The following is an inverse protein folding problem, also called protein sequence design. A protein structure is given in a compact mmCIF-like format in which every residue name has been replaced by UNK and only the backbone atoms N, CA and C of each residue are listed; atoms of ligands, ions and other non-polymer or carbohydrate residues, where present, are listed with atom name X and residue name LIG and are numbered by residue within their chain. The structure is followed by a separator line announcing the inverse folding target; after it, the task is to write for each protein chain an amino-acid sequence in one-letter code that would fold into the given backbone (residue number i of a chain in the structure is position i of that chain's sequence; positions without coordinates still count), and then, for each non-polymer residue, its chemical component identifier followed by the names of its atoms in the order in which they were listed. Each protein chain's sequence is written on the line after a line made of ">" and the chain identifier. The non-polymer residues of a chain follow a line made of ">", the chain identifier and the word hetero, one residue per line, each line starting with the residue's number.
data_IF_156414706835
#
_entry.id   IF_156414706835
#
_cell.length_a   1.000
_cell.length_b   1.000
_cell.length_c   1.000
_cell.angle_alpha   90.00
_cell.angle_beta   90.00
_cell.angle_gamma   90.00
#
_symmetry.space_group_name_H-M   'P 1'
#
loop_
_entity.id
_entity.type
_entity.pdbx_description
1 polymer ?
#
# COMPACT_ATOMS: atom_id res chain seq x y z
N UNK A 1 61.33 -31.47 -14.93
CA UNK A 1 60.55 -30.67 -15.28
C UNK A 1 59.66 -29.75 -14.44
N UNK A 2 59.48 -28.79 -14.91
CA UNK A 2 58.50 -27.68 -13.45
C UNK A 2 57.41 -27.28 -14.91
N UNK A 3 56.41 -27.68 -13.59
CA UNK A 3 55.12 -27.21 -14.16
C UNK A 3 54.98 -25.29 -14.04
N UNK A 4 54.88 -25.31 -14.89
CA UNK A 4 54.53 -23.65 -14.68
C UNK A 4 52.74 -23.18 -14.85
N UNK A 5 52.76 -23.33 -13.58
CA UNK A 5 50.97 -22.44 -13.67
C UNK A 5 50.76 -21.47 -14.20
N UNK A 6 49.49 -21.26 -15.18
CA UNK A 6 49.14 -20.41 -15.88
C UNK A 6 48.86 -18.99 -14.88
N UNK A 7 49.91 -18.14 -15.32
CA UNK A 7 49.34 -16.61 -15.07
C UNK A 7 47.90 -16.25 -15.11
N UNK A 8 47.39 -15.68 -13.89
CA UNK A 8 45.95 -15.06 -13.58
C UNK A 8 45.99 -14.08 -14.23
N UNK A 9 44.56 -14.51 -15.49
CA UNK A 9 44.55 -13.26 -16.38
C UNK A 9 44.82 -11.66 -16.01
N UNK A 10 45.05 -10.78 -16.55
CA UNK A 10 45.59 -9.39 -16.23
C UNK A 10 43.62 -8.81 -15.77
N UNK A 11 44.05 -8.08 -14.17
CA UNK A 11 42.50 -7.84 -14.08
C UNK A 11 42.65 -6.40 -14.47
N UNK A 12 41.26 -6.51 -15.26
CA UNK A 12 40.86 -5.10 -16.29
C UNK A 12 40.57 -4.04 -15.70
N UNK A 13 41.76 -3.07 -15.35
CA UNK A 13 41.29 -2.01 -14.65
C UNK A 13 40.46 -0.94 -15.51
N UNK A 14 39.81 -0.71 -14.83
CA UNK A 14 37.78 0.07 -14.98
C UNK A 14 39.01 1.58 -15.62
N UNK A 15 38.40 2.12 -16.07
CA UNK A 15 39.05 4.07 -16.54
C UNK A 15 38.10 4.28 -15.50
N UNK A 16 38.50 5.45 -14.32
CA UNK A 16 37.98 6.03 -13.01
C UNK A 16 36.63 6.76 -13.62
N UNK A 17 37.33 7.38 -15.07
CA UNK A 17 35.47 7.97 -15.62
C UNK A 17 34.79 7.46 -16.22
N UNK A 18 34.73 5.94 -16.07
CA UNK A 18 33.84 5.38 -16.24
C UNK A 18 32.38 4.91 -14.62
N UNK A 19 33.57 5.18 -13.52
CA UNK A 19 32.98 4.94 -12.52
C UNK A 19 31.92 5.63 -11.80
N UNK A 20 30.95 5.54 -11.24
CA UNK A 20 29.71 6.51 -10.37
C UNK A 20 30.59 6.85 -9.26
N UNK A 21 30.77 7.94 -8.95
CA UNK A 21 31.30 8.44 -7.48
C UNK A 21 30.68 8.77 -6.44
N UNK A 22 29.53 7.90 -6.67
CA UNK A 22 28.42 7.25 -5.76
C UNK A 22 28.50 5.52 -5.07
N UNK A 23 28.40 4.82 -6.23
CA UNK A 23 28.41 3.84 -6.28
C UNK A 23 29.58 3.19 -6.50
N UNK A 24 30.76 3.37 -6.54
CA UNK A 24 32.02 3.12 -7.01
C UNK A 24 32.21 2.11 -8.08
N UNK A 25 30.74 1.81 -8.74
CA UNK A 25 30.95 0.82 -9.83
C UNK A 25 31.07 1.39 -10.74
N UNK A 26 30.93 0.91 -12.31
CA UNK A 26 30.63 1.24 -13.83
C UNK A 26 29.56 1.94 -13.62
N UNK A 27 29.28 2.81 -14.01
CA UNK A 27 27.91 3.34 -14.75
C UNK A 27 27.40 3.07 -16.04
N UNK A 28 25.95 2.32 -15.63
CA UNK A 28 25.16 1.27 -16.40
C UNK A 28 24.70 2.10 -17.29
N UNK A 29 24.12 3.42 -16.81
CA UNK A 29 23.08 4.37 -16.93
C UNK A 29 23.78 5.77 -16.42
N UNK A 30 24.17 6.17 -17.35
CA UNK A 30 25.31 7.46 -17.12
C UNK A 30 24.50 8.57 -17.19
N UNK A 31 24.25 9.59 -15.99
CA UNK A 31 23.14 10.39 -15.81
C UNK A 31 24.27 11.99 -15.41
N UNK A 32 23.83 13.62 -16.24
CA UNK A 32 24.56 13.83 -15.25
C UNK A 32 23.99 15.38 -14.64
N UNK A 33 24.23 16.21 -14.46
CA UNK A 33 23.63 16.74 -12.96
C UNK A 33 24.21 18.15 -13.41
N UNK A 34 23.18 19.25 -13.46
CA UNK A 34 23.09 20.73 -13.76
C UNK A 34 25.11 20.98 -13.37
N UNK A 35 25.66 20.47 -12.03
CA UNK A 35 26.73 20.61 -11.85
C UNK A 35 27.85 20.06 -12.80
N UNK A 36 27.45 19.47 -13.55
CA UNK A 36 28.60 18.58 -14.66
C UNK A 36 29.09 17.29 -14.51
N UNK A 37 28.71 17.05 -12.90
CA UNK A 37 29.17 15.32 -12.80
C UNK A 37 28.01 14.31 -13.48
N UNK A 38 29.07 13.62 -13.62
CA UNK A 38 28.38 12.31 -14.00
C UNK A 38 28.36 11.24 -12.83
N UNK A 39 27.09 10.67 -12.86
CA UNK A 39 26.90 9.42 -12.02
C UNK A 39 25.90 8.27 -12.37
N UNK A 40 25.72 7.00 -11.99
CA UNK A 40 24.98 6.47 -12.11
C UNK A 40 23.41 6.99 -12.05
N UNK A 41 22.49 6.84 -12.98
CA UNK A 41 21.05 6.86 -12.60
C UNK A 41 20.58 6.23 -11.49
N UNK A 42 20.72 5.01 -10.90
CA UNK A 42 19.71 4.62 -10.08
C UNK A 42 20.76 5.25 -8.36
N UNK A 43 21.69 5.49 -8.40
CA UNK A 43 22.67 5.67 -7.53
C UNK A 43 22.42 7.40 -7.26
N UNK A 44 21.98 8.08 -8.33
CA UNK A 44 22.20 9.82 -8.30
C UNK A 44 20.44 10.30 -7.84
N UNK A 45 19.67 9.35 -8.55
CA UNK A 45 18.11 9.81 -8.15
C UNK A 45 18.07 9.03 -7.16
N UNK A 46 17.98 7.70 -6.32
CA UNK A 46 18.29 7.48 -4.39
C UNK A 46 19.06 8.45 -4.14
N UNK A 47 19.75 8.81 -4.64
CA UNK A 47 20.55 9.98 -3.46
C UNK A 47 19.59 11.73 -3.31
N UNK A 48 19.31 12.33 -4.91
CA UNK A 48 18.37 13.77 -4.61
C UNK A 48 17.43 13.58 -4.16
N UNK A 49 16.53 12.26 -4.19
CA UNK A 49 15.04 11.81 -3.83
C UNK A 49 14.85 11.37 -2.09
N UNK A 50 16.05 10.75 -1.49
CA UNK A 50 15.99 9.88 -0.47
C UNK A 50 16.84 10.79 0.45
N UNK A 51 18.13 10.62 0.34
CA UNK A 51 19.53 10.71 1.45
C UNK A 51 19.86 11.90 1.35
N UNK A 52 19.81 12.76 0.03
CA UNK A 52 20.74 13.82 0.14
C UNK A 52 19.61 14.94 0.01
N UNK A 53 18.30 15.63 0.06
CA UNK A 53 17.86 16.89 0.16
C UNK A 53 17.93 17.29 -1.34
N UNK A 54 18.25 16.74 -2.15
CA UNK A 54 18.51 17.57 -3.28
C UNK A 54 20.08 18.33 -3.55
N UNK A 55 20.86 17.61 -3.04
CA UNK A 55 21.94 18.02 -2.96
C UNK A 55 23.21 17.60 -4.11
N UNK A 56 24.34 17.95 -4.74
CA UNK A 56 24.58 17.08 -5.57
C UNK A 56 26.03 16.57 -4.53
N UNK A 57 26.19 15.19 -4.81
CA UNK A 57 26.70 14.36 -3.80
C UNK A 57 28.63 14.78 -3.57
N UNK A 58 28.97 15.05 -4.77
CA UNK A 58 30.51 15.90 -4.88
C UNK A 58 30.51 17.15 -4.37
N UNK A 59 29.90 18.31 -4.89
CA UNK A 59 30.00 19.67 -5.27
C UNK A 59 29.57 20.40 -4.11
N UNK A 60 28.66 19.43 -3.34
CA UNK A 60 27.49 19.82 -2.03
C UNK A 60 26.28 21.06 -2.64
N UNK A 61 26.57 21.38 -3.89
CA UNK A 61 25.54 22.37 -4.39
C UNK A 61 24.07 21.90 -4.31
N UNK A 62 23.50 22.99 -3.79
CA UNK A 62 21.62 22.65 -3.70
C UNK A 62 21.13 22.81 -4.98
N UNK A 63 20.40 21.66 -5.94
CA UNK A 63 20.10 21.54 -6.77
C UNK A 63 18.51 22.39 -6.88
N UNK A 64 18.45 23.40 -7.53
CA UNK A 64 16.98 24.44 -7.90
C UNK A 64 16.04 22.83 -8.27
N UNK A 65 14.28 22.82 -8.34
CA UNK A 65 13.50 21.99 -8.56
C UNK A 65 13.56 21.71 -9.76
N UNK A 66 14.13 21.99 -11.10
CA UNK A 66 14.15 21.86 -12.37
C UNK A 66 16.03 20.82 -12.53
N UNK A 67 16.34 20.94 -11.45
CA UNK A 67 17.74 20.90 -11.82
C UNK A 67 18.18 19.48 -11.32
N UNK A 68 17.02 19.12 -10.23
CA UNK A 68 16.82 17.43 -9.60
C UNK A 68 16.90 16.24 -10.69
N UNK A 69 16.44 16.37 -12.18
CA UNK A 69 16.24 15.87 -12.98
C UNK A 69 17.61 15.41 -13.92
N UNK A 70 18.10 14.75 -13.59
CA UNK A 70 19.76 14.40 -14.37
C UNK A 70 19.44 14.14 -15.85
N UNK A 71 20.38 15.04 -16.63
CA UNK A 71 20.13 14.83 -17.93
C UNK A 71 21.20 13.84 -18.48
N UNK A 72 20.72 12.74 -19.48
CA UNK A 72 21.22 11.54 -20.20
C UNK A 72 22.53 11.88 -20.61
N UNK A 73 23.58 10.91 -20.27
CA UNK A 73 24.92 11.40 -20.80
C UNK A 73 25.11 10.16 -21.67
N UNK A 74 24.64 10.02 -23.13
CA UNK A 74 24.38 9.01 -24.11
C UNK A 74 26.16 8.89 -24.96
N UNK A 75 26.68 10.14 -24.89
CA UNK A 75 28.39 9.74 -25.20
C UNK A 75 29.00 9.01 -24.23
N UNK A 76 29.02 9.58 -23.06
CA UNK A 76 29.81 7.89 -22.14
C UNK A 76 28.85 6.79 -21.75
N UNK A 77 27.82 6.75 -22.03
CA UNK A 77 27.02 5.56 -22.54
C UNK A 77 27.56 4.62 -23.67
N UNK A 78 27.70 5.02 -24.43
CA UNK A 78 28.22 4.68 -25.79
C UNK A 78 29.91 4.66 -25.64
N UNK A 79 30.74 4.94 -24.58
CA UNK A 79 32.06 4.71 -24.58
C UNK A 79 32.19 3.87 -23.63
N UNK A 80 31.35 3.52 -22.68
CA UNK A 80 31.15 2.90 -21.61
C UNK A 80 30.87 1.44 -22.36
N UNK A 81 29.57 1.36 -22.80
CA UNK A 81 29.32 0.08 -23.67
C UNK A 81 30.30 -0.25 -24.89
N UNK A 82 31.17 0.55 -25.35
CA UNK A 82 32.26 -0.01 -26.42
C UNK A 82 33.40 -0.34 -25.73
N UNK A 83 33.58 0.12 -24.37
CA UNK A 83 34.78 -0.27 -23.84
C UNK A 83 34.47 -1.66 -23.23
N UNK A 84 33.58 -2.31 -22.51
CA UNK A 84 32.53 -3.20 -21.92
C UNK A 84 33.01 -4.52 -22.87
N UNK A 85 32.45 -4.45 -24.32
CA UNK A 85 32.65 -4.69 -25.52
C UNK A 85 33.95 -5.40 -26.01
N UNK A 86 35.10 -4.64 -25.54
CA UNK A 86 36.32 -4.88 -26.13
C UNK A 86 37.34 -5.78 -25.03
N UNK A 87 36.19 -5.42 -23.51
CA UNK A 87 37.43 -6.17 -22.06
C UNK A 87 36.46 -7.66 -21.72
N UNK A 88 35.42 -7.75 -22.68
CA UNK A 88 34.29 -8.97 -21.64
C UNK A 88 34.17 -8.96 -20.79
N UNK A 89 33.16 -7.59 -20.62
CA UNK A 89 32.90 -6.89 -19.02
C UNK A 89 31.45 -7.17 -19.54
N UNK A 90 30.16 -7.65 -18.89
CA UNK A 90 28.44 -7.90 -19.27
C UNK A 90 28.53 -6.63 -19.83
N UNK A 91 27.81 -6.68 -21.22
CA UNK A 91 27.06 -5.44 -22.07
C UNK A 91 25.66 -5.32 -21.14
N UNK A 92 25.61 -3.79 -20.29
CA UNK A 92 24.16 -3.62 -20.09
C UNK A 92 23.41 -3.09 -21.16
N UNK A 93 22.34 -3.26 -20.90
CA UNK A 93 21.08 -2.80 -21.83
C UNK A 93 20.93 -1.58 -21.85
N UNK A 94 20.81 -0.64 -23.01
CA UNK A 94 20.23 0.45 -23.23
C UNK A 94 19.10 0.35 -22.41
N UNK A 95 19.00 1.52 -21.51
CA UNK A 95 17.51 1.63 -21.11
C UNK A 95 16.92 2.19 -21.73
N UNK A 96 15.70 1.60 -21.47
CA UNK A 96 14.15 2.19 -22.38
C UNK A 96 14.35 3.75 -22.57
N UNK A 97 13.67 4.48 -23.06
CA UNK A 97 13.55 5.97 -23.43
C UNK A 97 12.60 6.44 -22.21
N UNK A 98 12.92 7.30 -21.26
CA UNK A 98 12.05 7.72 -20.39
C UNK A 98 10.55 7.67 -20.87
N UNK A 99 9.58 7.17 -20.01
CA UNK A 99 8.15 7.38 -20.65
C UNK A 99 7.25 9.11 -20.34
N UNK A 100 7.47 9.94 -21.24
CA UNK A 100 7.05 11.61 -21.18
C UNK A 100 5.56 10.99 -20.78
N UNK A 101 5.63 12.62 -20.38
CA UNK A 101 3.95 12.71 -19.86
C UNK A 101 2.45 12.78 -20.84
N UNK A 102 3.60 13.02 -22.29
CA UNK A 102 2.67 13.16 -23.46
C UNK A 102 2.21 11.80 -23.96
N UNK A 103 2.95 10.61 -23.40
CA UNK A 103 2.50 9.55 -23.60
C UNK A 103 1.56 8.49 -22.57
N UNK A 104 1.74 8.79 -21.16
CA UNK A 104 0.77 8.95 -20.48
C UNK A 104 -0.51 8.83 -20.47
N UNK A 105 -0.87 10.37 -20.95
CA UNK A 105 -2.04 11.13 -21.36
C UNK A 105 -2.35 10.58 -22.23
N UNK A 106 -1.74 10.47 -23.34
CA UNK A 106 -2.78 9.21 -24.51
C UNK A 106 -2.86 8.02 -24.60
N UNK A 107 -2.10 7.70 -23.51
CA UNK A 107 -2.81 5.88 -22.97
C UNK A 107 -4.14 6.01 -21.99
N UNK A 108 -4.38 7.22 -21.12
CA UNK A 108 -5.21 7.70 -20.42
C UNK A 108 -6.85 8.23 -21.54
N UNK A 109 -6.38 8.98 -22.17
CA UNK A 109 -7.42 9.62 -23.64
C UNK A 109 -8.34 8.19 -24.31
N UNK A 110 -6.94 7.41 -24.87
CA UNK A 110 -7.50 6.31 -25.33
C UNK A 110 -8.09 5.25 -24.62
N UNK A 111 -8.32 5.27 -23.26
CA UNK A 111 -8.94 4.38 -22.11
C UNK A 111 -10.11 5.17 -21.99
N UNK A 112 -10.40 6.37 -21.98
CA UNK A 112 -11.29 6.78 -21.19
C UNK A 112 -12.97 6.44 -21.60
N UNK A 113 -12.88 6.20 -23.28
CA UNK A 113 -13.95 5.95 -23.80
C UNK A 113 -14.46 4.33 -23.55
N UNK A 114 -13.47 3.62 -23.09
CA UNK A 114 -13.43 2.11 -22.75
C UNK A 114 -14.45 2.01 -21.19
N UNK A 115 -14.45 2.98 -20.67
CA UNK A 115 -14.39 2.86 -18.94
C UNK A 115 -16.37 2.13 -18.81
N UNK A 116 -16.84 2.15 -19.83
CA UNK A 116 -18.67 1.60 -19.67
C UNK A 116 -18.69 0.35 -20.38
N UNK A 117 -18.36 0.45 -21.70
CA UNK A 117 -18.62 -0.38 -22.65
C UNK A 117 -18.29 -1.23 -23.36
N UNK A 118 -16.48 -1.55 -22.51
CA UNK A 118 -15.61 -2.60 -23.23
C UNK A 118 -14.34 -2.80 -21.81
N UNK A 119 -14.80 -3.85 -20.73
CA UNK A 119 -14.20 -3.97 -20.13
C UNK A 119 -12.58 -4.80 -20.56
N UNK A 120 -12.87 -5.47 -20.95
CA UNK A 120 -11.40 -6.19 -22.32
C UNK A 120 -11.01 -5.10 -22.34
N UNK A 121 -11.57 -4.63 -23.26
CA UNK A 121 -10.55 -3.26 -23.89
C UNK A 121 -9.67 -2.54 -22.70
N UNK A 122 -10.60 -2.01 -21.96
CA UNK A 122 -9.65 -1.12 -21.22
C UNK A 122 -8.59 -2.01 -20.28
N UNK A 123 -8.58 -3.37 -20.48
CA UNK A 123 -7.43 -4.44 -19.53
C UNK A 123 -5.81 -3.91 -19.89
N UNK A 124 -6.22 -3.83 -21.94
CA UNK A 124 -5.16 -3.35 -22.21
C UNK A 124 -4.09 -2.06 -21.77
N UNK A 125 -4.57 -1.03 -21.97
CA UNK A 125 -4.28 0.71 -21.58
C UNK A 125 -3.84 0.21 -19.90
N UNK A 126 -4.97 -0.51 -19.10
CA UNK A 126 -4.00 -0.50 -17.95
C UNK A 126 -2.92 -1.32 -17.58
N UNK A 127 -2.66 -2.71 -18.45
CA UNK A 127 -1.56 -3.02 -18.40
C UNK A 127 -0.10 -2.28 -18.92
N UNK A 128 -0.56 -1.73 -19.87
CA UNK A 128 0.61 -1.12 -20.31
C UNK A 128 1.02 0.10 -19.31
N UNK A 129 0.17 1.11 -18.48
CA UNK A 129 -0.14 1.91 -17.48
C UNK A 129 0.70 0.79 -16.12
N UNK A 130 0.42 -0.11 -15.68
CA UNK A 130 0.81 -1.09 -15.09
C UNK A 130 2.33 -1.79 -15.10
N UNK A 131 2.80 -1.68 -16.56
CA UNK A 131 4.39 -2.10 -16.78
C UNK A 131 5.24 -0.56 -16.59
N UNK A 132 4.41 0.32 -17.00
CA UNK A 132 4.93 1.88 -16.71
C UNK A 132 5.47 2.09 -15.47
N UNK A 133 4.79 1.71 -14.87
CA UNK A 133 4.35 1.83 -12.98
C UNK A 133 5.68 1.15 -12.50
N UNK A 134 5.95 -0.14 -13.15
CA UNK A 134 6.82 -1.22 -12.37
C UNK A 134 7.97 -0.68 -13.10
N UNK A 135 8.08 -0.36 -13.77
CA UNK A 135 9.93 -0.07 -14.81
C UNK A 135 10.69 0.39 -13.70
N UNK A 136 10.39 1.53 -13.18
CA UNK A 136 10.83 2.53 -12.31
C UNK A 136 10.69 3.98 -12.28
N UNK A 137 10.90 4.21 -10.31
CA UNK A 137 10.35 5.34 -9.77
C UNK A 137 10.60 6.41 -10.43
N UNK A 138 11.06 6.85 -11.45
CA UNK A 138 10.97 7.63 -12.27
C UNK A 138 9.25 8.02 -13.24
N UNK A 139 9.21 6.94 -13.86
CA UNK A 139 8.14 6.54 -14.44
C UNK A 139 6.79 6.71 -13.06
N UNK A 140 6.96 6.20 -12.36
CA UNK A 140 6.12 6.60 -11.25
C UNK A 140 5.97 7.98 -10.74
N UNK A 141 6.88 8.66 -11.03
CA UNK A 141 6.59 10.49 -10.92
C UNK A 141 6.20 11.10 -11.92
N UNK A 142 6.38 10.51 -13.26
CA UNK A 142 5.59 11.24 -14.42
C UNK A 142 4.25 10.36 -14.39
N UNK A 143 4.11 9.49 -14.04
CA UNK A 143 2.02 8.59 -14.45
C UNK A 143 1.54 9.68 -12.91
N UNK A 144 2.23 10.14 -11.91
CA UNK A 144 1.67 10.70 -10.81
C UNK A 144 1.48 12.28 -11.53
N UNK A 145 2.50 12.52 -12.07
CA UNK A 145 2.76 14.59 -12.50
C UNK A 145 1.56 14.44 -13.57
N UNK A 146 1.24 13.21 -14.80
CA UNK A 146 0.30 13.47 -15.96
C UNK A 146 -0.77 13.99 -15.45
N UNK A 147 -1.24 15.19 -16.24
CA UNK A 147 -2.56 15.24 -15.42
C UNK A 147 -4.46 14.05 -16.08
N UNK A 148 -5.12 14.16 -15.03
CA UNK A 148 -6.10 13.30 -15.28
C UNK A 148 -5.74 12.19 -14.64
N UNK A 149 -4.69 11.65 -14.54
CA UNK A 149 -4.63 9.48 -14.80
C UNK A 149 -5.23 9.18 -13.24
N UNK A 150 -4.66 9.93 -12.38
CA UNK A 150 -5.49 9.77 -10.95
C UNK A 150 -6.46 9.44 -10.82
N UNK A 151 -7.63 10.53 -11.28
CA UNK A 151 -8.95 10.59 -11.43
C UNK A 151 -9.64 9.83 -12.33
N UNK A 152 -8.67 9.37 -13.48
CA UNK A 152 -9.19 7.97 -14.18
C UNK A 152 -9.17 6.92 -13.71
N UNK A 153 -8.02 6.56 -12.83
CA UNK A 153 -7.92 5.62 -12.00
C UNK A 153 -8.95 5.30 -10.86
N UNK A 154 -8.93 6.25 -10.65
CA UNK A 154 -10.30 6.36 -9.47
C UNK A 154 -11.61 5.91 -10.10
N UNK A 155 -11.96 7.04 -11.04
CA UNK A 155 -13.26 6.59 -11.70
C UNK A 155 -13.24 5.11 -12.62
N UNK A 156 -12.17 4.33 -12.87
CA UNK A 156 -11.98 3.00 -12.79
C UNK A 156 -12.29 2.15 -11.83
N UNK A 157 -11.89 2.18 -10.42
CA UNK A 157 -12.08 1.65 -9.49
C UNK A 157 -13.68 2.11 -8.86
N UNK A 158 -14.27 3.21 -9.30
CA UNK A 158 -15.83 3.61 -8.96
C UNK A 158 -16.89 3.13 -9.62
N UNK A 159 -16.50 2.54 -10.73
CA UNK A 159 -17.51 2.07 -12.01
C UNK A 159 -17.35 0.32 -12.31
N UNK A 160 -16.54 -0.11 -12.23
CA UNK A 160 -15.96 -1.27 -12.39
C UNK A 160 -16.15 -2.34 -11.01
N UNK A 161 -16.84 -1.66 -9.77
CA UNK A 161 -16.59 -2.28 -8.23
C UNK A 161 -17.82 -2.07 -7.83
N UNK A 162 -19.09 -1.34 -8.77
CA UNK A 162 -20.35 -1.49 -7.89
C UNK A 162 -20.92 -2.45 -8.58
N UNK A 163 -20.72 -3.61 -9.66
CA UNK A 163 -21.34 -4.50 -10.27
C UNK A 163 -21.66 -5.74 -9.52
N UNK A 164 -20.78 -5.71 -7.98
CA UNK A 164 -21.02 -7.22 -7.35
C UNK A 164 -21.79 -6.96 -6.02
N UNK A 165 -22.81 -6.02 -6.27
CA UNK A 165 -23.81 -6.23 -4.44
C UNK A 165 -25.31 -6.57 -4.96
N UNK A 166 -25.94 -6.94 -6.38
CA UNK A 166 -26.95 -7.54 -6.32
C UNK A 166 -26.51 -9.08 -6.76
N UNK A 167 -26.47 -9.93 -5.83
CA UNK A 167 -26.50 -11.63 -5.80
C UNK A 167 -27.08 -12.00 -4.48
N UNK A 168 -28.43 -12.65 -4.53
CA UNK A 168 -28.88 -13.09 -3.50
C UNK A 168 -28.23 -14.46 -2.65
N UNK A 169 -28.27 -14.29 -1.45
CA UNK A 169 -28.28 -15.76 -0.60
C UNK A 169 -26.24 -16.20 -1.01
N UNK A 170 -25.70 -16.14 0.48
CA UNK A 170 -24.97 -16.91 0.92
C UNK A 170 -24.90 -17.36 1.91
N UNK A 171 -25.47 -18.80 2.25
CA UNK A 171 -25.31 -19.55 3.05
C UNK A 171 -24.17 -19.58 4.19
N UNK A 172 -24.26 -19.61 5.54
CA UNK A 172 -22.64 -20.04 6.29
C UNK A 172 -22.75 -21.01 6.57
N UNK A 173 -21.52 -21.76 6.02
CA UNK A 173 -21.61 -23.68 6.00
C UNK A 173 -19.68 -23.10 5.64
N UNK A 174 -18.89 -23.49 6.49
CA UNK A 174 -17.82 -24.77 7.41
C UNK A 174 -16.19 -24.14 7.58
N UNK A 175 -16.43 -24.26 8.58
CA UNK A 175 -14.63 -24.59 8.85
C UNK A 175 -13.83 -25.49 8.03
N UNK A 176 -12.49 -25.36 7.51
CA UNK A 176 -11.75 -26.16 7.07
C UNK A 176 -10.64 -24.85 6.70
N UNK A 177 -9.54 -24.66 7.29
CA UNK A 177 -8.58 -24.93 7.60
C UNK A 177 -7.59 -25.22 6.66
N UNK A 178 -6.52 -24.49 5.80
CA UNK A 178 -5.66 -24.32 5.10
C UNK A 178 -4.66 -23.19 5.44
N UNK A 179 -3.78 -23.49 6.10
CA UNK A 179 -2.19 -22.75 6.75
C UNK A 179 -2.11 -22.71 5.86
N UNK A 180 -1.63 -21.81 4.74
CA UNK A 180 -0.57 -21.66 3.78
C UNK A 180 0.08 -20.33 4.64
N UNK A 181 0.95 -20.53 4.78
CA UNK A 181 2.10 -19.59 5.14
C UNK A 181 2.79 -19.39 3.80
N UNK A 182 2.81 -17.68 3.98
CA UNK A 182 3.17 -17.24 2.13
C UNK A 182 4.48 -16.17 2.91
N UNK A 183 5.85 -16.40 2.74
CA UNK A 183 7.04 -16.21 2.50
C UNK A 183 7.02 -15.55 1.63
N UNK A 184 7.82 -14.40 1.10
CA UNK A 184 8.11 -13.90 -0.25
C UNK A 184 8.21 -14.77 -1.63
N UNK A 185 6.80 -14.68 -2.56
CA UNK A 185 6.92 -15.11 -3.66
C UNK A 185 6.44 -14.01 -4.04
N UNK A 186 7.07 -13.12 -5.44
CA UNK A 186 6.87 -12.60 -6.41
C UNK A 186 6.29 -13.66 -7.60
N UNK A 187 5.18 -13.34 -7.79
CA UNK A 187 4.13 -14.05 -8.94
C UNK A 187 3.33 -12.78 -8.99
N UNK A 188 3.32 -11.90 -10.51
CA UNK A 188 2.74 -11.10 -10.94
C UNK A 188 1.04 -11.72 -10.97
N UNK A 189 0.69 -11.45 -9.88
CA UNK A 189 -1.05 -11.63 -10.21
C UNK A 189 -1.52 -10.96 -11.32
N UNK A 190 -1.55 -11.57 -12.08
CA UNK A 190 -2.53 -10.76 -13.18
C UNK A 190 -3.55 -10.43 -12.33
N UNK A 191 -4.16 -8.64 -12.60
CA UNK A 191 -5.25 -8.50 -12.02
C UNK A 191 -6.05 -9.06 -12.83
N UNK A 192 -7.29 -9.92 -12.15
CA UNK A 192 -8.61 -10.55 -12.38
C UNK A 192 -9.72 -9.32 -12.67
N UNK A 193 -9.70 -8.53 -12.43
CA UNK A 193 -10.52 -7.34 -12.89
C UNK A 193 -9.89 -5.84 -13.08
N UNK A 194 -10.61 -4.66 -14.34
CA UNK A 194 -9.88 -3.98 -13.94
C UNK A 194 -10.12 -2.81 -12.53
N UNK A 195 -10.77 -3.18 -11.91
CA UNK A 195 -11.07 -2.53 -10.65
C UNK A 195 -9.35 -2.77 -9.93
N UNK A 196 -9.24 -4.16 -10.13
CA UNK A 196 -8.14 -4.52 -9.42
C UNK A 196 -6.58 -3.72 -10.07
N UNK A 197 -6.78 -3.87 -11.38
CA UNK A 197 -5.99 -3.26 -11.50
C UNK A 197 -5.50 -2.05 -11.64
N UNK A 198 -6.69 -1.20 -11.39
CA UNK A 198 -6.30 0.42 -10.95
C UNK A 198 -6.21 0.80 -9.64
N UNK A 199 -6.21 -0.66 -9.00
CA UNK A 199 -6.31 0.14 -7.34
C UNK A 199 -4.64 -0.80 -7.47
N UNK A 200 -4.30 -1.41 -7.79
CA UNK A 200 -2.86 -2.21 -7.87
C UNK A 200 -1.70 -1.06 -8.08
N UNK A 201 -2.33 -0.14 -9.37
CA UNK A 201 -1.32 0.69 -10.23
C UNK A 201 -1.68 1.80 -8.90
N UNK A 202 -2.83 2.64 -8.49
CA UNK A 202 -2.85 3.23 -7.62
C UNK A 202 -1.87 3.27 -6.34
N UNK A 203 -1.82 2.21 -6.08
CA UNK A 203 -0.99 1.69 -4.29
C UNK A 203 0.40 1.89 -5.06
N UNK A 204 0.70 1.19 -6.47
CA UNK A 204 2.13 1.36 -6.88
C UNK A 204 2.72 2.48 -7.39
N UNK A 205 2.01 3.40 -7.19
CA UNK A 205 2.39 4.85 -7.62
C UNK A 205 3.15 5.28 -6.52
N UNK A 206 2.62 4.96 -5.25
CA UNK A 206 2.94 5.70 -3.74
C UNK A 206 2.96 7.17 -3.91
N UNK A 207 1.64 7.74 -4.56
CA UNK A 207 1.45 9.63 -4.44
C UNK A 207 1.78 10.18 -3.24
N UNK A 208 2.67 11.12 -3.91
CA UNK A 208 3.39 12.33 -2.56
C UNK A 208 1.91 12.82 -1.95
N UNK A 209 2.11 13.22 -0.82
CA UNK A 209 1.22 14.80 0.04
C UNK A 209 0.15 15.36 -0.80
N UNK A 210 1.79 15.99 -1.90
CA UNK A 210 1.22 16.91 -2.95
C UNK A 210 -0.11 16.91 -3.70
N UNK A 211 0.69 15.13 -4.44
CA UNK A 211 -0.53 14.69 -5.22
C UNK A 211 -1.95 14.40 -4.82
N UNK A 212 -1.75 14.02 -3.61
CA UNK A 212 -3.08 13.96 -2.65
C UNK A 212 -3.81 15.42 -2.58
N UNK A 213 -3.43 16.27 -2.16
CA UNK A 213 -4.07 17.64 -2.19
C UNK A 213 -4.39 17.61 -3.67
N UNK A 214 -3.82 17.92 -5.03
CA UNK A 214 -4.68 18.09 -5.83
C UNK A 214 -5.48 17.14 -6.44
N UNK A 215 -5.33 16.49 -5.90
CA UNK A 215 -6.89 15.07 -5.53
C UNK A 215 -7.32 15.64 -5.04
N UNK A 216 -7.42 16.10 -3.63
CA UNK A 216 -8.32 16.45 -2.63
C UNK A 216 -9.07 18.04 -2.77
N UNK A 217 -8.67 18.33 -3.43
CA UNK A 217 -8.62 19.74 -3.68
C UNK A 217 -9.98 19.88 -4.40
N UNK A 218 -11.18 20.92 -4.97
CA UNK A 218 -12.22 21.03 -5.40
C UNK A 218 -13.43 20.26 -5.03
N UNK A 219 -14.11 19.27 -5.76
CA UNK A 219 -14.98 18.48 -5.90
C UNK A 219 -14.20 17.00 -6.27
N UNK A 220 -13.17 16.72 -6.54
CA UNK A 220 -12.77 15.58 -6.67
C UNK A 220 -12.41 14.71 -5.31
N UNK A 221 -11.98 15.60 -3.57
CA UNK A 221 -11.42 15.28 -2.85
C UNK A 221 -13.36 14.31 -2.20
N UNK A 222 -14.34 14.70 -2.53
CA UNK A 222 -15.37 13.51 -2.09
C UNK A 222 -15.15 12.20 -2.72
N UNK A 223 -15.39 12.40 -4.29
CA UNK A 223 -15.18 11.35 -5.34
C UNK A 223 -14.31 10.08 -4.51
N UNK A 224 -12.61 10.46 -3.87
CA UNK A 224 -11.82 9.96 -4.01
C UNK A 224 -12.17 9.28 -2.42
N UNK A 225 -12.78 10.05 -1.65
CA UNK A 225 -13.16 9.49 -0.16
C UNK A 225 -14.79 8.73 -0.26
N UNK A 226 -15.54 8.64 -1.35
CA UNK A 226 -16.41 7.49 -1.61
C UNK A 226 -15.87 6.17 -2.33
N UNK A 227 -14.90 6.68 -3.00
CA UNK A 227 -14.56 5.92 -3.77
C UNK A 227 -13.52 5.01 -2.89
N UNK A 228 -12.93 5.12 -2.14
CA UNK A 228 -12.50 4.44 -0.71
C UNK A 228 -13.26 4.09 0.00
N UNK A 229 -14.52 4.44 0.31
CA UNK A 229 -15.57 3.38 1.25
C UNK A 229 -16.29 2.40 0.67
N UNK A 230 -16.49 2.69 -0.84
CA UNK A 230 -16.76 1.49 -1.85
C UNK A 230 -15.46 0.06 -1.92
N UNK A 231 -14.51 0.49 -2.17
CA UNK A 231 -12.89 -0.19 -2.10
C UNK A 231 -13.20 -1.01 -0.61
N UNK A 232 -13.55 -0.01 0.57
CA UNK A 232 -13.55 -1.25 1.90
C UNK A 232 -14.62 -1.89 1.83
N UNK A 233 -15.71 -1.93 1.37
CA UNK A 233 -16.44 -2.94 1.49
C UNK A 233 -16.67 -3.63 0.81
N UNK A 234 -15.89 -4.11 -0.33
CA UNK A 234 -15.94 -5.48 -1.10
C UNK A 234 -15.06 -6.60 -0.04
N UNK A 235 -15.62 -7.60 -0.94
CA UNK A 235 -15.12 -9.11 -0.50
C UNK A 235 -13.52 -8.99 -1.09
N UNK A 236 -13.07 -8.34 -1.83
CA UNK A 236 -11.34 -8.84 -2.08
C UNK A 236 -10.60 -8.49 -0.63
N UNK A 237 -9.55 -9.23 -0.59
CA UNK A 237 -9.04 -8.95 0.45
C UNK A 237 -7.54 -7.84 0.31
N UNK A 238 -7.30 -8.13 -1.19
CA UNK A 238 -6.33 -7.35 -1.46
C UNK A 238 -6.48 -6.04 -1.90
N UNK A 239 -8.03 -5.59 -2.69
CA UNK A 239 -8.46 -4.11 -2.79
C UNK A 239 -8.81 -3.62 -1.20
N UNK A 240 -9.50 -4.06 -0.10
CA UNK A 240 -9.41 -3.72 1.54
C UNK A 240 -8.07 -3.01 1.63
N UNK A 241 -6.94 -3.86 1.58
CA UNK A 241 -5.71 -3.62 1.96
C UNK A 241 -4.88 -3.00 1.46
N UNK A 242 -5.42 -2.83 0.06
CA UNK A 242 -4.83 -1.58 -0.77
C UNK A 242 -5.57 -0.06 -0.81
N UNK A 243 -6.71 -0.41 -0.32
CA UNK A 243 -7.64 0.47 -0.20
C UNK A 243 -7.39 1.23 1.11
N UNK A 244 -7.14 0.23 2.38
CA UNK A 244 -6.60 1.35 3.54
C UNK A 244 -5.41 1.90 3.81
N UNK A 245 -4.40 1.48 2.68
CA UNK A 245 -3.24 1.98 2.39
C UNK A 245 -2.78 3.48 1.78
N UNK A 246 -4.14 3.40 0.81
CA UNK A 246 -4.21 4.60 0.30
C UNK A 246 -4.71 5.61 1.06
N UNK A 247 -5.92 5.26 1.91
CA UNK A 247 -6.62 6.12 2.75
C UNK A 247 -5.41 6.58 3.93
N UNK A 248 -4.87 5.45 4.05
CA UNK A 248 -3.52 6.10 5.30
C UNK A 248 -2.71 6.95 4.83
N UNK A 249 -2.14 6.80 3.94
CA UNK A 249 -1.34 7.67 2.90
C UNK A 249 -2.44 9.33 2.23
N UNK A 250 -3.48 9.27 2.32
CA UNK A 250 -3.99 10.54 1.65
C UNK A 250 -4.36 11.52 3.25
N UNK A 251 -4.39 11.11 4.20
CA UNK A 251 -4.83 11.54 5.97
C UNK A 251 -3.71 13.01 5.93
N UNK A 252 -2.73 12.91 5.92
CA UNK A 252 -1.73 14.12 6.01
C UNK A 252 -1.94 15.12 5.02
N UNK A 253 -2.48 14.50 3.71
CA UNK A 253 -2.78 15.48 3.24
C UNK A 253 -4.10 16.30 3.35
N UNK A 254 -5.40 15.93 4.12
CA UNK A 254 -6.34 16.28 4.41
C UNK A 254 -6.70 17.29 4.99
N UNK A 255 -7.39 18.53 4.38
CA UNK A 255 -8.00 19.48 5.36
C UNK A 255 -8.73 19.10 6.26
N UNK A 256 -8.43 19.74 7.40
CA UNK A 256 -9.60 19.28 8.83
C UNK A 256 -10.80 19.50 8.90
N UNK A 257 -11.61 20.00 7.63
CA UNK A 257 -12.70 20.34 7.26
C UNK A 257 -12.95 18.59 7.11
N UNK A 258 -12.36 18.20 6.15
CA UNK A 258 -12.62 16.93 5.28
C UNK A 258 -12.70 15.66 6.48
N UNK A 259 -11.62 16.08 7.37
CA UNK A 259 -11.55 14.75 8.78
C UNK A 259 -12.62 14.79 9.67
N UNK A 260 -13.64 16.23 9.89
CA UNK A 260 -14.00 16.25 10.72
C UNK A 260 -16.26 15.56 10.27
N UNK A 261 -16.01 15.49 9.49
CA UNK A 261 -17.29 15.22 8.70
C UNK A 261 -17.03 13.80 7.50
N UNK A 262 -16.01 12.60 7.74
CA UNK A 262 -15.94 11.57 7.47
C UNK A 262 -17.36 10.79 7.16
N UNK A 263 -17.63 10.36 5.78
CA UNK A 263 -19.27 9.56 5.19
C UNK A 263 -19.21 8.42 6.39
N UNK A 264 -20.21 7.82 6.50
CA UNK A 264 -20.84 6.76 7.35
C UNK A 264 -20.02 5.84 6.66
N UNK A 265 -20.29 5.68 5.41
CA UNK A 265 -19.62 4.48 4.62
C UNK A 265 -18.22 4.00 4.84
N UNK A 266 -17.75 4.83 4.72
CA UNK A 266 -16.13 5.33 5.02
C UNK A 266 -15.98 4.97 6.71
N UNK A 267 -16.03 5.41 7.36
CA UNK A 267 -16.49 4.79 8.67
C UNK A 267 -16.74 3.55 8.88
N UNK A 268 -18.02 2.75 8.16
CA UNK A 268 -17.96 1.45 8.30
C UNK A 268 -16.77 0.33 7.49
N UNK A 269 -16.44 1.32 6.48
CA UNK A 269 -15.76 0.26 5.99
C UNK A 269 -14.18 0.15 6.96
N UNK A 270 -13.60 1.53 6.67
CA UNK A 270 -12.37 0.85 8.15
C UNK A 270 -12.43 0.19 8.93
N UNK A 271 -13.83 0.53 10.09
CA UNK A 271 -14.46 -0.49 11.21
C UNK A 271 -14.11 -2.23 10.38
N UNK A 272 -14.69 -2.82 9.39
CA UNK A 272 -14.82 -3.62 8.59
C UNK A 272 -13.74 -4.04 8.85
N UNK A 273 -12.70 -3.91 7.86
CA UNK A 273 -10.96 -4.22 8.09
C UNK A 273 -10.42 -4.78 9.06
N UNK A 274 -10.95 -3.78 10.88
CA UNK A 274 -10.52 -4.43 12.00
C UNK A 274 -11.08 -5.54 12.56
N UNK A 275 -12.45 -5.64 11.87
CA UNK A 275 -13.64 -6.91 12.67
C UNK A 275 -12.95 -7.93 11.34
N UNK A 276 -13.11 -7.93 10.42
CA UNK A 276 -12.39 -8.70 9.31
C UNK A 276 -10.91 -9.86 9.72
N UNK A 277 -10.14 -8.75 10.37
CA UNK A 277 -8.39 -8.79 10.76
C UNK A 277 -7.62 -9.74 9.58
N UNK A 278 -8.20 -8.94 8.31
CA UNK A 278 -6.89 -8.96 7.39
C UNK A 278 -5.64 -9.74 7.34
N UNK A 279 -4.89 -8.33 7.97
CA UNK A 279 -3.86 -9.17 8.47
C UNK A 279 -3.29 -8.34 9.38
N UNK A 280 -1.92 -8.50 10.07
CA UNK A 280 -1.40 -7.74 11.09
C UNK A 280 -0.94 -6.52 10.51
N UNK A 281 -0.57 -6.29 9.57
CA UNK A 281 -0.08 -5.14 9.02
C UNK A 281 -1.00 -4.66 8.23
N UNK A 282 -2.29 -4.79 8.10
CA UNK A 282 -3.20 -4.26 7.56
C UNK A 282 -4.09 -3.33 9.09
N UNK A 283 -4.34 -4.27 9.85
CA UNK A 283 -4.51 -4.12 11.27
C UNK A 283 -3.70 -2.83 11.75
N UNK A 284 -2.64 -2.64 11.78
CA UNK A 284 -1.29 -1.91 12.04
C UNK A 284 -2.13 -0.30 11.54
N UNK A 285 -2.23 -0.41 10.17
CA UNK A 285 -2.76 0.54 9.35
C UNK A 285 -4.08 1.06 9.68
N UNK A 286 -5.02 0.10 9.82
CA UNK A 286 -6.27 0.40 9.81
C UNK A 286 -6.18 1.40 10.89
N UNK A 287 -5.86 1.00 12.20
CA UNK A 287 -5.47 1.46 13.50
C UNK A 287 -5.05 2.94 13.86
N UNK A 288 -4.11 2.96 12.98
CA UNK A 288 -3.96 4.33 12.52
C UNK A 288 -4.47 5.19 11.87
N UNK A 289 -5.71 4.76 10.77
CA UNK A 289 -6.59 5.75 9.99
C UNK A 289 -7.39 6.04 11.57
N UNK A 290 -8.16 4.97 11.99
CA UNK A 290 -9.03 5.27 13.23
C UNK A 290 -8.46 6.55 14.38
N UNK A 291 -7.17 6.02 14.50
CA UNK A 291 -6.34 7.16 15.23
C UNK A 291 -6.78 8.45 14.82
N UNK A 292 -6.65 8.79 13.39
CA UNK A 292 -6.40 9.82 12.79
C UNK A 292 -8.07 10.42 13.02
N UNK A 293 -8.76 9.41 12.54
CA UNK A 293 -10.46 9.75 11.91
C UNK A 293 -11.49 9.99 13.63
N UNK A 294 -11.05 9.18 14.52
CA UNK A 294 -11.76 9.63 15.90
C UNK A 294 -11.20 10.61 16.81
N UNK A 295 -10.79 11.44 16.89
CA UNK A 295 -10.54 12.29 17.53
C UNK A 295 -11.64 13.59 17.15
N UNK A 296 -12.79 13.67 16.15
CA UNK A 296 -13.75 14.08 15.95
C UNK A 296 -15.19 13.09 16.37
N UNK A 297 -15.62 14.04 17.18
CA UNK A 297 -17.01 13.44 17.74
C UNK A 297 -17.96 12.82 17.21
N UNK A 298 -18.08 13.50 15.77
CA UNK A 298 -19.21 12.93 14.49
C UNK A 298 -18.82 11.34 14.06
N UNK A 299 -17.44 11.24 14.13
CA UNK A 299 -16.71 10.02 13.53
C UNK A 299 -16.44 8.80 14.65
N UNK A 300 -16.59 9.52 16.11
CA UNK A 300 -16.80 8.47 17.01
C UNK A 300 -18.18 8.31 16.72
N UNK A 301 -19.08 8.66 17.24
CA UNK A 301 -20.47 8.11 17.16
C UNK A 301 -20.40 7.00 16.20
N UNK A 302 -20.26 7.50 14.55
CA UNK A 302 -20.39 6.31 13.34
C UNK A 302 -19.53 5.37 13.61
N UNK A 303 -18.08 5.15 14.38
CA UNK A 303 -17.50 4.43 14.62
C UNK A 303 -17.88 3.07 15.35
N UNK A 304 -18.55 3.58 16.70
CA UNK A 304 -19.86 3.01 17.43
C UNK A 304 -20.43 1.90 17.09
N UNK A 305 -21.27 2.91 16.48
CA UNK A 305 -22.74 2.78 15.39
C UNK A 305 -22.13 1.55 14.37
N UNK A 306 -21.45 1.67 13.97
CA UNK A 306 -20.47 0.40 12.82
C UNK A 306 -19.95 -0.93 13.37
N UNK A 307 -19.58 -0.88 14.92
CA UNK A 307 -19.21 -2.04 15.89
C UNK A 307 -18.19 -1.74 16.09
N UNK A 308 -16.99 -0.59 16.14
CA UNK A 308 -15.77 -0.69 16.21
C UNK A 308 -15.45 -1.15 17.40
N UNK A 309 -16.18 -0.84 19.12
CA UNK A 309 -15.92 -0.80 20.16
C UNK A 309 -16.07 -2.52 20.14
N UNK A 310 -16.79 -3.34 19.35
CA UNK A 310 -16.77 -4.62 19.69
C UNK A 310 -15.56 -5.29 18.95
N UNK A 311 -14.95 -4.99 17.76
CA UNK A 311 -14.10 -5.45 17.09
C UNK A 311 -12.73 -5.15 17.75
N UNK A 312 -12.74 -3.87 18.08
CA UNK A 312 -11.76 -3.91 18.62
C UNK A 312 -11.36 -4.42 20.07
N UNK A 313 -12.62 -4.81 20.88
CA UNK A 313 -12.44 -5.53 22.19
C UNK A 313 -12.05 -6.83 21.51
N UNK A 314 -12.47 -7.37 20.34
CA UNK A 314 -12.01 -8.80 19.92
C UNK A 314 -10.86 -9.03 19.66
N UNK A 315 -10.15 -7.44 19.29
CA UNK A 315 -8.90 -7.01 18.63
C UNK A 315 -7.85 -7.40 19.89
N UNK A 316 -8.18 -6.78 20.54
CA UNK A 316 -7.46 -6.68 22.27
C UNK A 316 -8.36 -8.20 23.02
N UNK A 317 -8.46 -9.03 22.50
CA UNK A 317 -8.73 -9.94 23.29
C UNK A 317 -7.89 -11.60 23.45
N UNK A 318 -7.91 -11.43 21.60
CA UNK A 318 -7.03 -12.51 21.29
C UNK A 318 -5.69 -12.38 20.87
N UNK A 319 -4.93 -12.57 21.88
CA UNK A 319 -3.47 -12.85 21.46
C UNK A 319 -2.70 -11.47 21.00
N UNK A 320 -3.20 -9.87 21.69
CA UNK A 320 -2.60 -9.11 21.69
C UNK A 320 -2.09 -8.44 20.74
N UNK A 321 -2.77 -8.08 19.33
CA UNK A 321 -2.70 -7.78 18.06
C UNK A 321 -1.19 -8.36 17.56
N UNK A 322 -0.74 -9.37 17.80
CA UNK A 322 -0.06 -10.16 17.52
C UNK A 322 1.41 -9.73 17.98
N UNK A 323 1.05 -8.91 19.25
CA UNK A 323 2.57 -8.66 20.13
C UNK A 323 2.67 -7.29 19.74
N UNK A 324 2.01 -6.25 18.68
CA UNK A 324 2.48 -4.82 18.86
C UNK A 324 1.95 -4.41 19.63
N UNK A 325 2.38 -3.47 20.54
CA UNK A 325 1.88 -3.25 22.32
C UNK A 325 1.41 -1.37 21.36
N UNK A 326 2.19 -1.02 20.75
CA UNK A 326 1.33 0.15 19.67
C UNK A 326 0.00 -0.13 19.16
N UNK A 327 0.17 -1.49 18.45
CA UNK A 327 -1.21 -1.21 18.36
C UNK A 327 -2.42 -1.51 19.11
N UNK A 328 -2.05 -2.30 20.07
CA UNK A 328 -2.96 -2.45 21.60
C UNK A 328 -3.05 -1.07 21.96
N UNK A 329 -2.10 -0.08 22.19
CA UNK A 329 -2.45 1.29 22.60
C UNK A 329 -2.86 2.05 21.77
N UNK A 330 -2.72 1.81 20.69
CA UNK A 330 -3.99 2.29 19.34
C UNK A 330 -5.70 2.18 19.30
N UNK A 331 -5.53 0.38 19.87
CA UNK A 331 -6.87 0.49 20.06
C UNK A 331 -7.59 0.80 21.13
N UNK A 332 -6.86 0.78 22.15
CA UNK A 332 -7.33 1.48 23.97
C UNK A 332 -7.70 2.28 23.73
N UNK A 333 -6.98 3.64 22.50
CA UNK A 333 -7.32 4.72 22.57
C UNK A 333 -8.18 4.83 21.60
N UNK A 334 -8.19 4.16 20.64
CA UNK A 334 -9.88 4.35 19.72
C UNK A 334 -11.09 3.89 20.41
N UNK A 335 -10.80 3.08 20.99
CA UNK A 335 -11.88 2.24 22.62
C UNK A 335 -12.44 3.56 23.22
N UNK A 336 -11.30 3.98 23.95
CA UNK A 336 -12.00 4.96 24.88
C UNK A 336 -12.48 6.42 24.44
N UNK A 337 -11.84 6.94 23.07
CA UNK A 337 -12.65 7.98 22.38
C UNK A 337 -13.98 7.66 22.19
N UNK A 338 -13.89 6.15 21.85
CA UNK A 338 -15.51 5.44 21.06
C UNK A 338 -16.28 5.95 22.32
N UNK A 339 -15.38 5.21 23.58
CA UNK A 339 -16.38 4.79 24.58
C UNK A 339 -17.20 6.02 25.63
N UNK A 340 -16.43 7.75 25.31
CA UNK A 340 -16.50 8.28 26.09
C UNK A 340 -17.99 9.22 25.32
N UNK A 341 -18.70 8.65 24.52
CA UNK A 341 -20.33 9.14 23.67
C UNK A 341 -20.82 8.03 24.64
N UNK A 342 -22.20 8.84 25.22
CA UNK A 342 -23.16 8.50 26.26
C UNK A 342 -23.79 6.52 25.60
N UNK A 343 -24.11 6.95 23.93
CA UNK A 343 -24.35 5.40 23.32
C UNK A 343 -22.79 4.37 23.59
N UNK A 344 -21.69 5.23 23.30
CA UNK A 344 -20.72 3.85 23.31
C UNK A 344 -20.17 3.55 24.93
N UNK A 345 -20.48 4.38 25.64
CA UNK A 345 -20.25 3.69 27.00
C UNK A 345 -22.01 2.65 27.30
N UNK A 346 -23.02 2.87 27.05
CA UNK A 346 -23.74 1.64 27.17
C UNK A 346 -23.72 0.40 26.14
N UNK A 347 -23.05 0.90 25.26
CA UNK A 347 -22.89 -0.46 24.31
C UNK A 347 -21.37 -1.47 24.94
N UNK A 348 -20.45 -0.25 25.40
CA UNK A 348 -19.29 -1.34 26.09
C UNK A 348 -19.36 -2.08 27.31
N UNK A 349 -20.58 -1.17 27.85
CA UNK A 349 -21.20 -1.98 29.36
C UNK A 349 -21.62 -3.05 28.93
N UNK A 350 -22.69 -3.29 27.73
CA UNK A 350 -23.14 -4.62 27.57
C UNK A 350 -22.62 -5.47 26.73
N UNK A 351 -21.22 -4.98 25.98
CA UNK A 351 -20.38 -5.99 25.20
C UNK A 351 -19.55 -6.90 26.33
N UNK A 352 -19.14 -5.64 27.33
CA UNK A 352 -18.12 -6.93 29.10
C UNK A 352 -19.19 -7.43 29.33
N UNK A 353 -20.69 -7.15 29.78
CA UNK A 353 -21.53 -8.32 30.35
C UNK A 353 -21.47 -9.38 29.90
N UNK A 354 -21.70 -9.75 27.84
CA UNK A 354 -21.79 -10.52 27.27
C UNK A 354 -20.62 -11.04 27.44
N UNK A 355 -19.28 -10.82 27.40
CA UNK A 355 -17.58 -11.22 27.09
C UNK A 355 -17.73 -12.20 28.85
N UNK A 356 -18.48 -11.39 30.01
CA UNK A 356 -18.40 -12.30 31.05
C UNK A 356 -18.83 -13.66 31.23
N UNK A 357 -19.83 -13.41 30.54
CA UNK A 357 -20.94 -14.71 30.35
C UNK A 357 -20.30 -15.84 29.66
N UNK A 358 -19.22 -15.52 28.39
CA UNK A 358 -18.59 -16.04 27.84
C UNK A 358 -17.67 -16.93 28.54
N UNK A 359 -16.76 -16.41 29.16
CA UNK A 359 -15.50 -16.53 30.50
C UNK A 359 -15.89 -17.17 31.34
N UNK A 360 -17.54 -17.22 31.81
CA UNK A 360 -17.99 -18.02 33.12
C UNK A 360 -18.39 -19.42 31.96
N UNK A 361 -18.35 -19.33 31.01
CA UNK A 361 -18.96 -20.54 30.07
C UNK A 361 -17.90 -21.40 30.03
N UNK A 362 -16.90 -20.85 29.71
CA UNK A 362 -15.23 -21.74 29.27
C UNK A 362 -14.48 -21.78 30.54
N UNK A 363 -14.79 -22.01 31.79
CA UNK A 363 -13.99 -22.27 33.00
C UNK A 363 -15.08 -23.36 33.52
N UNK A 364 -14.63 -24.47 33.12
CA UNK A 364 -15.43 -25.68 32.89
C UNK A 364 -16.14 -26.16 34.34
N UNK A 365 -17.03 -26.35 34.59
CA UNK A 365 -17.74 -27.16 35.38
C UNK A 365 -17.13 -28.74 35.38
N UNK A 366 -16.36 -28.97 36.44
CA UNK A 366 -15.78 -30.69 36.61
C UNK A 366 -17.13 -31.93 36.74
N UNK A 367 -17.17 -32.63 36.04
CA UNK A 367 -18.41 -33.59 36.08
C UNK A 367 -18.51 -34.34 37.69
N UNK A 368 -19.71 -33.95 38.12
CA UNK A 368 -20.01 -34.27 39.53
C UNK A 368 -20.25 -36.25 39.43
N UNK A 369 -19.19 -36.34 40.34
CA UNK A 369 -18.86 -38.18 40.46
C UNK A 369 -20.54 -38.67 40.68
N UNK A 370 -20.75 -39.58 40.77
CA UNK A 370 -21.96 -40.49 41.16
C UNK A 370 -21.65 -40.91 42.80
N UNK A 371 -23.32 -40.02 43.37
CA UNK A 371 -22.99 -40.78 44.92
C UNK A 371 -23.60 -42.43 44.90
N UNK A 372 -22.71 -43.43 45.49
CA UNK A 372 -23.22 -44.11 45.68
C UNK A 372 -24.72 -44.06 46.57
N UNK A 373 -25.73 -45.65 46.83
CA UNK A 373 -26.54 -45.84 47.35
C UNK A 373 -26.76 -46.50 48.92
N UNK A 374 -27.67 -45.35 49.76
CA UNK A 374 -27.53 -45.83 50.99
C UNK A 374 -28.23 -46.67 51.40
N UNK A 375 -27.78 -47.92 51.98
CA UNK A 375 -28.80 -48.92 52.18
C UNK A 375 -29.45 -49.18 54.07
N UNK A 376 -30.54 -49.78 54.02
CA UNK A 376 -31.39 -49.88 54.44
C UNK A 376 -32.72 -49.15 55.17
N UNK A 377 -33.67 -49.54 54.41
CA UNK A 377 -35.11 -49.97 54.97
C UNK A 377 -34.42 -51.62 55.53
N UNK A 378 -35.08 -52.27 56.54
CA UNK A 378 -36.27 -52.63 57.55
C UNK A 378 -36.02 -53.22 58.66
N UNK A 379 -37.05 -53.93 59.72
CA UNK A 379 -38.39 -53.82 59.21
C UNK A 379 -39.24 -52.91 60.55
#
# INVERSE_FOLDING_TARGET
>A
MGEESPAPAPAVEVPSYFVCPISLEIMRDPVTLSTGITYDRESIERWVFTDGHGECPVTKQRLAPADREPTPNHTLRRLIQGWCAVHAVERFPTPRPPVDAARVAAIVDAARPLLREQEEALMAPLRELADIVAESDRNRRCVQGAPGVVEFLLSVVKEHGSVGVDATSAKPLGSSQEETTCGAVQDSAKASSAEEAALSILHSLKLSEESFKRVLEGSGGEDFLETMACVLRRPSYLSRMQGIHLLKSALPAMPPARLTSASAALVDGVVRVVADRLSAKAVKVVLHVLYRLCPWNRNRVKAVDSGAVSALVRLLLDEGCGGDRRACELAVVATTTSAATRRGAWRWWHTRRGSRRWRVRRRGCPPRAPRAPCARCTP
#
